data_IF_325896829600
#
_entry.id   IF_325896829600
#
_cell.length_a   1.000
_cell.length_b   1.000
_cell.length_c   1.000
_cell.angle_alpha   90.00
_cell.angle_beta   90.00
_cell.angle_gamma   90.00
#
_symmetry.space_group_name_H-M   'P 1'
#
loop_
_entity.id
_entity.type
_entity.pdbx_description
1 polymer ?
#
# COMPACT_ATOMS: atom_id res chain seq x y z
N UNK A 1 15.18 3.00 10.99
CA UNK A 1 14.34 1.88 10.29
C UNK A 1 13.59 2.42 9.34
N UNK A 2 13.52 2.53 8.20
CA UNK A 2 12.45 2.70 7.51
C UNK A 2 11.08 1.89 7.53
N UNK A 3 10.20 2.76 7.79
CA UNK A 3 8.68 2.58 8.11
C UNK A 3 7.44 2.95 7.39
N UNK A 4 6.82 2.65 7.19
CA UNK A 4 5.09 2.67 7.04
C UNK A 4 4.04 1.80 7.63
N UNK A 5 2.76 2.73 7.68
CA UNK A 5 1.60 2.36 7.42
C UNK A 5 0.79 1.36 6.88
N UNK A 6 0.12 0.35 6.41
CA UNK A 6 -0.47 -0.07 5.73
C UNK A 6 -1.90 -1.45 6.25
N UNK A 7 -2.39 -1.69 5.09
CA UNK A 7 -3.46 -2.31 4.96
C UNK A 7 -2.96 -3.90 4.36
N UNK A 8 -3.02 -4.62 5.62
CA UNK A 8 -2.87 -5.94 4.40
C UNK A 8 -4.14 -6.80 3.67
N UNK A 9 -4.02 -7.41 2.86
CA UNK A 9 -4.94 -8.21 1.74
C UNK A 9 -4.96 -9.33 2.64
N UNK A 10 -6.35 -10.20 2.07
CA UNK A 10 -6.97 -11.00 2.46
C UNK A 10 -6.45 -12.21 1.26
N UNK A 11 -6.28 -13.28 1.78
CA UNK A 11 -5.05 -14.54 0.91
C UNK A 11 -6.28 -14.44 -0.88
N UNK A 12 -7.15 -14.49 -0.83
CA UNK A 12 -8.27 -14.78 -1.60
C UNK A 12 -7.98 -13.75 -2.60
N UNK A 13 -8.00 -12.45 -2.29
CA UNK A 13 -7.94 -10.99 -2.88
C UNK A 13 -6.27 -10.98 -3.57
N UNK A 14 -5.24 -11.47 -2.81
CA UNK A 14 -4.38 -11.37 -3.00
C UNK A 14 -4.00 -12.56 -4.49
N UNK A 15 -4.45 -13.91 -4.26
CA UNK A 15 -4.65 -14.60 -5.36
C UNK A 15 -5.35 -14.47 -6.58
N UNK A 16 -6.07 -13.36 -6.47
CA UNK A 16 -7.00 -13.19 -7.68
C UNK A 16 -5.81 -12.22 -8.25
N UNK A 17 -5.45 -10.54 -7.68
CA UNK A 17 -4.94 -9.59 -8.11
C UNK A 17 -3.24 -10.62 -9.01
N UNK A 18 -3.09 -11.62 -8.18
CA UNK A 18 -1.04 -12.20 -8.84
C UNK A 18 -1.96 -13.39 -10.05
N UNK A 19 -2.83 -13.04 -10.47
CA UNK A 19 -3.72 -13.52 -12.04
C UNK A 19 -2.96 -13.09 -13.20
N UNK A 20 -3.04 -11.29 -13.05
CA UNK A 20 -2.66 -11.00 -13.87
C UNK A 20 -0.85 -10.76 -13.95
N UNK A 21 -0.21 -11.64 -13.86
CA UNK A 21 1.29 -11.71 -13.81
C UNK A 21 1.02 -12.38 -14.69
N UNK A 22 2.39 -11.78 -14.94
CA UNK A 22 2.57 -11.92 -17.00
C UNK A 22 4.78 -12.22 -16.96
N UNK A 23 5.65 -12.73 -17.09
CA UNK A 23 6.36 -13.30 -17.25
C UNK A 23 7.18 -12.20 -18.03
N UNK A 24 7.34 -11.12 -17.68
CA UNK A 24 8.11 -10.22 -18.60
C UNK A 24 8.99 -9.42 -18.43
N UNK A 25 10.05 -9.68 -19.21
CA UNK A 25 11.87 -9.19 -18.84
C UNK A 25 11.65 -7.54 -18.47
N UNK A 26 12.49 -7.54 -17.36
CA UNK A 26 12.43 -5.95 -16.81
C UNK A 26 11.36 -5.62 -15.85
N UNK A 27 10.36 -6.66 -15.70
CA UNK A 27 9.41 -6.32 -14.87
C UNK A 27 9.03 -7.69 -13.59
N UNK A 28 9.47 -6.75 -12.59
CA UNK A 28 9.78 -7.37 -11.18
C UNK A 28 8.00 -7.21 -10.46
N UNK A 29 7.39 -8.17 -10.61
CA UNK A 29 6.01 -8.64 -9.52
C UNK A 29 6.22 -8.70 -8.49
N UNK A 30 5.52 -7.63 -7.34
CA UNK A 30 5.26 -8.28 -5.96
C UNK A 30 4.83 -9.80 -5.83
N UNK A 31 5.40 -10.26 -5.03
CA UNK A 31 4.86 -11.71 -4.38
C UNK A 31 3.62 -11.45 -3.60
N UNK A 32 2.78 -12.62 -3.30
CA UNK A 32 1.38 -12.41 -2.31
C UNK A 32 1.73 -11.61 -0.97
N UNK A 33 3.01 -11.94 -0.47
CA UNK A 33 3.73 -11.40 0.39
C UNK A 33 3.66 -10.04 0.92
N UNK A 34 4.16 -9.49 -0.51
CA UNK A 34 4.55 -7.82 -0.26
C UNK A 34 2.97 -7.25 -0.75
N UNK A 35 2.04 -7.65 -1.21
CA UNK A 35 1.15 -7.06 -1.74
C UNK A 35 0.19 -6.41 -0.61
N UNK A 36 -0.11 -5.08 -0.49
CA UNK A 36 -0.71 -4.12 0.99
C UNK A 36 -1.28 -2.88 0.38
N UNK A 37 -2.02 -2.55 0.91
CA UNK A 37 -2.58 -0.78 0.68
C UNK A 37 -1.87 -0.12 1.32
N UNK A 38 -0.89 0.71 0.90
CA UNK A 38 0.29 2.02 1.82
C UNK A 38 -0.75 2.85 2.03
N UNK A 39 -0.68 3.32 3.61
CA UNK A 39 -1.60 4.48 4.17
C UNK A 39 -1.09 5.26 4.40
N UNK A 40 0.52 5.17 4.84
CA UNK A 40 1.24 6.25 5.49
C UNK A 40 2.68 6.05 5.38
N UNK A 41 3.54 6.66 4.36
CA UNK A 41 5.11 6.19 4.37
C UNK A 41 5.67 7.39 5.33
N UNK A 42 6.14 7.01 6.29
CA UNK A 42 6.90 7.21 7.37
C UNK A 42 8.01 8.15 6.85
N UNK A 43 8.87 6.89 6.52
CA UNK A 43 10.78 7.35 6.14
C UNK A 43 11.82 6.45 7.62
N UNK A 44 12.34 7.06 7.34
CA UNK A 44 13.72 6.51 8.51
C UNK A 44 12.90 7.15 9.59
N UNK A 45 13.07 6.25 10.39
CA UNK A 45 12.84 6.77 12.40
C UNK A 45 13.77 5.90 13.33
N UNK A 46 14.26 6.22 14.23
CA UNK A 46 15.16 5.53 15.29
C UNK A 46 13.69 4.28 16.04
N UNK A 47 14.30 3.83 16.49
CA UNK A 47 13.74 2.62 17.68
C UNK A 47 12.83 3.42 18.49
N UNK A 48 13.43 4.43 19.31
CA UNK A 48 12.85 5.61 20.18
C UNK A 48 11.57 5.71 19.88
N UNK A 49 11.67 6.32 18.34
CA UNK A 49 10.03 6.93 17.58
C UNK A 49 9.15 5.72 17.38
N UNK A 50 10.01 4.63 16.83
CA UNK A 50 9.24 3.25 16.46
C UNK A 50 8.40 3.34 17.83
N UNK A 51 8.62 3.51 18.98
CA UNK A 51 8.08 2.47 20.36
C UNK A 51 7.44 3.95 20.75
N UNK A 52 7.55 4.88 20.71
CA UNK A 52 6.66 6.05 20.85
C UNK A 52 5.48 6.10 19.89
N UNK A 53 5.90 5.68 18.68
CA UNK A 53 4.17 5.21 17.54
C UNK A 53 3.50 4.52 18.10
N UNK A 54 3.91 3.01 18.53
CA UNK A 54 3.28 1.60 18.94
C UNK A 54 2.41 2.33 19.91
N UNK A 55 3.47 2.89 21.15
CA UNK A 55 2.76 3.70 22.66
C UNK A 55 1.59 4.25 22.29
N UNK A 56 1.38 5.07 21.83
CA UNK A 56 0.60 6.37 21.20
C UNK A 56 -0.43 6.26 20.17
N UNK A 57 -0.72 5.06 19.50
CA UNK A 57 -1.14 4.48 18.45
C UNK A 57 -1.72 2.96 18.51
N UNK A 58 -3.30 3.05 19.18
CA UNK A 58 -2.79 1.66 19.67
C UNK A 58 -4.39 1.29 18.94
N UNK A 59 -5.24 2.26 18.60
CA UNK A 59 -6.43 2.03 17.61
C UNK A 59 -6.77 3.19 16.70
N UNK A 60 -7.44 3.17 16.03
CA UNK A 60 -7.31 3.86 15.18
C UNK A 60 -9.36 4.32 15.28
N UNK A 61 -9.58 5.13 15.44
CA UNK A 61 -11.15 6.26 16.05
C UNK A 61 -11.58 6.61 14.67
N UNK A 62 -11.47 5.39 13.35
CA UNK A 62 -12.37 4.75 12.04
C UNK A 62 -12.95 3.70 11.89
N UNK A 63 -14.45 3.83 11.98
CA UNK A 63 -15.32 2.17 11.57
C UNK A 63 -14.36 1.63 10.21
N UNK A 64 -14.19 0.55 10.86
CA UNK A 64 -13.95 -0.38 9.91
C UNK A 64 -15.35 -0.57 8.35
N UNK A 65 -14.73 -0.40 7.02
CA UNK A 65 -15.26 -0.28 5.72
C UNK A 65 -14.70 -1.23 4.82
N UNK A 66 -15.81 -1.54 3.75
CA UNK A 66 -15.01 -2.31 2.79
C UNK A 66 -14.42 -1.05 1.49
N UNK A 67 -13.82 -2.18 0.81
CA UNK A 67 -12.82 -1.16 -0.33
C UNK A 67 -12.94 -2.12 -1.18
N UNK A 68 -13.34 -1.83 -2.63
CA UNK A 68 -13.27 -2.52 -3.53
C UNK A 68 -11.98 -2.18 -4.47
N UNK A 69 -11.74 -3.37 -5.38
CA UNK A 69 -10.38 -3.34 -5.84
C UNK A 69 -11.00 -2.95 -7.94
N UNK A 70 -10.53 -1.62 -8.16
CA UNK A 70 -10.90 -1.14 -9.36
C UNK A 70 -9.60 -1.20 -10.53
N UNK A 71 -9.72 -1.96 -11.73
CA UNK A 71 -8.70 -1.38 -12.73
C UNK A 71 -7.13 -1.26 -12.19
N UNK A 72 -6.46 -1.16 -13.49
CA UNK A 72 -4.75 -1.04 -13.16
C UNK A 72 -4.46 -0.06 -13.94
N UNK A 73 -3.20 1.09 -13.13
CA UNK A 73 -2.63 1.45 -13.68
C UNK A 73 -1.46 1.99 -13.90
N UNK A 74 -0.73 2.91 -14.13
CA UNK A 74 0.97 3.02 -14.03
C UNK A 74 1.29 4.28 -13.24
N UNK A 75 2.16 4.14 -12.14
CA UNK A 75 2.94 5.61 -12.13
C UNK A 75 4.21 5.17 -12.70
N UNK A 76 4.86 6.90 -13.13
CA UNK A 76 6.54 6.47 -13.53
C UNK A 76 6.50 8.07 -14.04
N UNK A 77 8.04 8.80 -14.21
CA UNK A 77 8.38 9.77 -14.98
C UNK A 77 10.04 9.07 -15.60
N UNK A 78 10.00 9.83 -16.44
CA UNK A 78 11.11 9.52 -17.62
C UNK A 78 12.31 9.62 -16.75
N UNK A 79 13.22 8.10 -16.64
CA UNK A 79 14.38 8.19 -15.89
C UNK A 79 13.88 7.56 -14.60
N UNK A 80 13.15 6.68 -14.35
CA UNK A 80 12.21 7.07 -12.95
C UNK A 80 12.04 5.74 -12.73
N UNK A 81 11.80 5.00 -11.80
CA UNK A 81 11.39 3.48 -11.30
C UNK A 81 9.79 3.70 -11.67
N UNK A 82 8.93 2.80 -12.63
CA UNK A 82 7.68 2.95 -12.40
C UNK A 82 6.96 2.00 -11.81
N UNK A 83 5.43 1.93 -11.72
CA UNK A 83 5.13 1.07 -10.67
C UNK A 83 3.49 1.03 -11.43
N UNK A 84 3.31 -0.64 -11.60
CA UNK A 84 2.09 -0.99 -12.07
C UNK A 84 1.29 -0.91 -10.48
N UNK A 85 0.14 -0.89 -10.83
CA UNK A 85 -0.96 -0.99 -9.49
C UNK A 85 -2.34 -0.92 -10.15
N UNK A 86 -3.38 -2.00 -9.04
CA UNK A 86 -4.52 -1.65 -8.96
C UNK A 86 -5.30 -0.76 -7.85
N UNK A 87 -5.92 -0.17 -8.96
CA UNK A 87 -6.63 1.01 -8.00
C UNK A 87 -8.05 0.65 -6.96
N UNK A 88 -8.22 1.27 -5.89
CA UNK A 88 -9.33 1.55 -4.95
C UNK A 88 -10.01 2.47 -4.68
N UNK A 89 -11.14 1.72 -4.52
CA UNK A 89 -12.37 2.43 -4.21
C UNK A 89 -13.21 2.02 -2.78
N UNK A 90 -13.55 3.23 -2.11
CA UNK A 90 -13.58 4.60 -2.10
C UNK A 90 -12.83 4.76 -1.47
N UNK A 91 -12.47 6.40 -2.33
CA UNK A 91 -11.42 6.58 -1.32
C UNK A 91 -11.37 7.77 -0.27
N UNK A 92 -12.65 7.68 -0.09
CA UNK A 92 -12.96 8.86 1.12
C UNK A 92 -12.63 8.20 2.42
N UNK A 93 -12.30 6.90 2.55
CA UNK A 93 -12.48 6.18 3.51
C UNK A 93 -11.07 5.85 3.87
N UNK A 94 -10.34 5.72 2.80
CA UNK A 94 -8.82 5.40 2.78
C UNK A 94 -8.40 6.64 2.76
N UNK A 95 -9.08 8.04 2.67
CA UNK A 95 -8.21 9.34 2.44
C UNK A 95 -8.44 9.66 4.07
N UNK A 96 -9.70 9.55 4.81
CA UNK A 96 -10.03 9.83 6.16
C UNK A 96 -8.76 9.36 6.97
N UNK A 97 -8.54 7.74 6.63
CA UNK A 97 -7.31 6.72 7.42
C UNK A 97 -6.03 7.49 7.62
N UNK A 98 -5.69 7.82 5.96
CA UNK A 98 -4.51 8.33 5.89
C UNK A 98 -4.39 9.40 6.67
N UNK A 99 -5.45 10.53 6.34
CA UNK A 99 -5.25 11.63 7.40
C UNK A 99 -5.40 11.59 8.87
N UNK A 100 -6.30 10.86 9.27
CA UNK A 100 -5.86 10.17 10.60
C UNK A 100 -4.43 10.18 11.22
N UNK A 101 -3.96 9.02 10.51
CA UNK A 101 -2.86 8.49 10.92
C UNK A 101 -1.46 10.04 10.88
N UNK A 102 -1.70 10.48 9.64
CA UNK A 102 -0.89 11.45 9.22
C UNK A 102 -0.94 12.98 10.28
N UNK A 103 -2.03 13.07 10.67
CA UNK A 103 -2.32 13.34 12.24
C UNK A 103 -1.57 13.27 13.35
N UNK A 104 -1.89 12.07 13.51
CA UNK A 104 -1.48 11.54 14.98
C UNK A 104 0.42 11.43 14.88
N UNK A 105 0.77 11.62 13.57
CA UNK A 105 2.13 11.07 13.51
C UNK A 105 3.14 13.14 13.73
N UNK A 106 1.87 14.10 12.46
CA UNK A 106 2.31 15.52 13.35
C UNK A 106 2.24 15.62 14.78
N UNK A 107 1.41 15.11 16.02
CA UNK A 107 1.04 15.60 16.72
C UNK A 107 2.53 14.95 18.00
N UNK A 108 3.32 13.89 17.34
CA UNK A 108 4.42 13.29 17.58
C UNK A 108 5.47 14.07 16.98
N UNK A 109 5.32 15.21 16.18
CA UNK A 109 6.46 15.65 15.09
C UNK A 109 7.05 14.60 14.56
N UNK A 110 6.56 13.55 14.07
CA UNK A 110 6.92 12.66 12.91
C UNK A 110 6.54 13.34 11.63
N UNK A 111 7.87 13.83 10.87
CA UNK A 111 7.27 14.07 9.73
C UNK A 111 6.73 12.90 8.55
N UNK A 112 5.78 13.05 7.73
CA UNK A 112 5.22 11.95 6.79
C UNK A 112 5.86 12.85 5.68
N UNK A 113 5.51 11.84 4.57
CA UNK A 113 5.93 12.31 2.80
C UNK A 113 4.33 13.31 2.35
N UNK A 114 4.78 14.32 1.97
CA UNK A 114 3.97 15.54 1.68
C UNK A 114 3.34 15.00 0.11
N UNK A 115 3.56 13.94 -0.43
CA UNK A 115 3.12 13.86 -1.86
C UNK A 115 1.67 13.36 -1.46
N UNK A 116 0.58 13.85 -2.69
CA UNK A 116 -0.98 13.50 -2.66
C UNK A 116 -0.63 12.46 -2.52
N UNK A 117 -1.99 12.05 -1.95
CA UNK A 117 -2.01 10.51 -1.31
C UNK A 117 -2.92 10.12 -2.50
N UNK A 118 -2.17 8.60 -3.18
CA UNK A 118 -3.42 8.32 -3.88
C UNK A 118 -3.01 6.28 -3.69
N UNK A 119 -4.53 6.19 -2.94
CA UNK A 119 -4.64 4.67 -2.59
C UNK A 119 -4.64 4.07 -3.88
N UNK A 120 -3.64 2.36 -3.31
CA UNK A 120 -3.21 1.79 -4.38
C UNK A 120 -2.35 0.76 -4.03
N UNK A 121 -2.33 -0.79 -4.74
CA UNK A 121 -1.77 -1.64 -4.33
C UNK A 121 -0.87 -1.60 -5.25
N UNK A 122 0.62 -1.62 -4.89
CA UNK A 122 1.89 -2.08 -6.18
C UNK A 122 1.94 -3.47 -6.73
N UNK A 123 1.57 -3.58 -7.70
CA UNK A 123 1.62 -5.42 -8.45
C UNK A 123 3.08 -5.44 -8.63
N UNK A 124 4.03 -4.12 -9.36
CA UNK A 124 4.61 -4.50 -9.85
C UNK A 124 5.91 -3.73 -10.36
N UNK A 125 7.41 -3.71 -9.91
CA UNK A 125 8.17 -2.55 -10.54
C UNK A 125 8.92 -2.74 -11.57
N UNK A 126 8.98 -1.82 -12.45
CA UNK A 126 9.92 -1.50 -13.54
C UNK A 126 11.05 -0.20 -13.97
N UNK A 127 11.80 -0.70 -14.80
CA UNK A 127 12.25 0.41 -15.72
C UNK A 127 11.50 0.76 -16.88
N UNK A 128 11.11 2.64 -16.19
CA UNK A 128 10.06 3.29 -17.26
C UNK A 128 10.21 3.25 -18.73
N UNK A 129 11.25 2.64 -19.45
CA UNK A 129 11.79 2.48 -20.64
C UNK A 129 11.13 1.10 -21.24
N UNK A 130 10.71 0.32 -19.90
CA UNK A 130 9.64 -0.88 -20.22
C UNK A 130 8.35 -1.03 -19.80
N UNK A 131 7.69 0.40 -19.98
CA UNK A 131 6.18 0.77 -19.67
C UNK A 131 5.43 0.17 -21.12
N UNK A 132 6.03 0.51 -21.92
CA UNK A 132 5.35 -0.02 -23.27
C UNK A 132 5.13 -1.76 -23.35
N UNK A 133 5.57 -2.21 -22.52
CA UNK A 133 5.51 -4.12 -22.27
C UNK A 133 4.31 -4.43 -21.69
N UNK A 134 3.82 -3.25 -21.08
CA UNK A 134 2.73 -3.47 -20.27
C UNK A 134 0.95 -3.17 -20.55
N UNK A 135 0.85 -2.66 -22.18
CA UNK A 135 0.62 -2.16 -22.72
C UNK A 135 -0.76 -3.01 -22.52
N UNK A 136 -0.68 -4.52 -23.08
CA UNK A 136 -1.81 -5.66 -22.78
C UNK A 136 -2.56 -5.83 -21.82
N UNK A 137 -1.72 -5.87 -20.38
CA UNK A 137 -1.97 -6.19 -19.26
C UNK A 137 -2.91 -4.84 -19.06
N UNK A 138 -2.44 -3.99 -18.92
CA UNK A 138 -2.95 -2.11 -19.32
C UNK A 138 -4.39 -2.32 -19.92
N UNK A 139 -4.84 -2.81 -20.93
CA UNK A 139 -6.03 -3.09 -21.68
C UNK A 139 -6.75 -3.66 -20.97
N UNK A 140 -6.33 -5.25 -21.14
CA UNK A 140 -7.07 -6.42 -20.84
C UNK A 140 -7.91 -6.03 -19.13
N UNK A 141 -7.24 -5.36 -17.98
CA UNK A 141 -7.27 -4.91 -16.70
C UNK A 141 -8.02 -3.70 -16.43
N UNK A 142 -8.46 -2.80 -17.44
CA UNK A 142 -8.61 -1.27 -17.40
C UNK A 142 -9.45 -1.14 -16.20
N UNK A 143 -10.83 -1.61 -16.67
CA UNK A 143 -12.11 -1.35 -16.10
C UNK A 143 -12.36 -3.08 -15.07
N UNK A 144 -11.30 -3.68 -14.83
CA UNK A 144 -11.76 -5.23 -14.35
C UNK A 144 -11.95 -4.91 -12.51
N UNK A 145 -13.11 -5.41 -12.10
CA UNK A 145 -13.26 -5.23 -10.81
C UNK A 145 -12.85 -6.54 -10.21
N UNK A 146 -12.23 -6.12 -9.44
CA UNK A 146 -11.32 -7.62 -8.03
C UNK A 146 -12.27 -7.67 -7.09
N UNK A 147 -12.11 -8.65 -6.06
CA UNK A 147 -12.25 -9.21 -5.07
C UNK A 147 -12.26 -7.89 -4.28
N UNK A 148 -13.57 -7.39 -3.62
CA UNK A 148 -13.78 -6.26 -2.27
C UNK A 148 -13.41 -7.12 -1.18
N UNK A 149 -12.60 -5.81 0.35
CA UNK A 149 -12.10 -6.66 1.03
C UNK A 149 -12.52 -5.46 2.23
N UNK A 150 -12.56 -6.13 3.15
CA UNK A 150 -12.88 -5.05 4.71
C UNK A 150 -11.88 -4.80 5.09
N UNK A 151 -11.61 -3.55 5.64
CA UNK A 151 -10.30 -2.67 6.38
C UNK A 151 -10.82 -2.58 7.69
N UNK A 152 -10.26 -3.77 8.38
CA UNK A 152 -10.23 -3.95 10.26
C UNK A 152 -9.25 -3.57 10.74
N UNK A 153 -7.76 -3.26 10.46
CA UNK A 153 -6.86 -3.26 10.96
C UNK A 153 -5.94 -2.03 10.09
N UNK A 154 -4.83 -1.66 10.69
CA UNK A 154 -3.83 -1.35 10.15
C UNK A 154 -2.19 -1.84 10.80
N UNK A 155 -1.56 -1.90 9.99
CA UNK A 155 -0.20 -2.73 10.66
C UNK A 155 0.92 -1.61 10.63
N UNK A 156 1.85 -1.54 11.07
CA UNK A 156 3.28 -0.75 10.67
C UNK A 156 3.88 -2.06 10.72
N UNK A 157 3.96 -1.50 9.46
CA UNK A 157 5.59 -2.16 9.32
C UNK A 157 6.91 -1.85 8.94
N UNK A 158 8.13 -2.74 9.75
CA UNK A 158 9.28 -2.34 8.84
C UNK A 158 9.65 -2.45 7.65
N UNK A 159 9.73 -2.07 6.42
CA UNK A 159 10.17 -2.11 5.51
C UNK A 159 12.15 -2.64 5.40
N UNK A 160 12.52 -3.70 4.89
CA UNK A 160 13.92 -4.34 5.17
C UNK A 160 14.14 -4.30 3.17
N UNK A 161 15.04 -3.34 2.72
CA UNK A 161 15.55 -3.65 1.68
C UNK A 161 16.37 -4.73 1.03
N UNK A 162 15.50 -5.74 -0.12
CA UNK A 162 16.53 -6.57 -0.82
C UNK A 162 16.96 -5.73 -2.14
N UNK A 163 17.69 -6.69 -2.39
CA UNK A 163 18.68 -7.04 -4.04
C UNK A 163 17.78 -6.54 -4.97
N UNK A 164 15.87 -6.91 -5.10
CA UNK A 164 15.02 -6.46 -5.93
C UNK A 164 13.81 -6.31 -5.86
N UNK A 165 13.40 -6.05 -4.39
CA UNK A 165 12.03 -6.10 -3.64
C UNK A 165 12.54 -5.93 -2.07
N UNK A 166 11.74 -5.02 -1.82
CA UNK A 166 11.56 -4.95 -0.32
C UNK A 166 10.96 -6.12 0.44
N UNK A 167 10.95 -6.58 1.46
CA UNK A 167 10.29 -7.26 2.14
C UNK A 167 9.55 -6.59 3.53
N UNK A 168 8.75 -6.87 3.92
CA UNK A 168 7.82 -6.12 5.55
C UNK A 168 7.58 -6.85 6.67
N UNK A 169 8.06 -6.59 7.66
CA UNK A 169 7.85 -6.99 8.70
C UNK A 169 6.67 -6.15 9.78
N UNK A 170 6.19 -7.01 10.11
CA UNK A 170 5.04 -6.25 11.07
C UNK A 170 5.55 -5.99 12.29
N UNK A 171 5.31 -5.14 12.77
CA UNK A 171 6.07 -4.23 14.00
C UNK A 171 4.65 -4.03 14.87
N UNK A 172 3.14 -3.41 14.74
CA UNK A 172 2.19 -3.29 15.71
C UNK A 172 0.83 -2.92 14.62
N UNK A 173 0.30 -3.78 15.16
CA UNK A 173 -1.15 -3.88 14.76
C UNK A 173 -2.20 -2.95 15.81
N UNK A 174 -3.05 -2.05 14.63
CA UNK A 174 -3.83 -1.27 15.34
C UNK A 174 -5.79 -1.45 14.65
N UNK A 175 -6.62 -2.02 15.49
CA UNK A 175 -7.71 -2.28 15.09
C UNK A 175 -8.13 -1.11 14.90
N UNK A 176 -9.24 -1.31 13.80
CA UNK A 176 -10.02 0.02 13.64
C UNK A 176 -11.12 -0.21 14.45
N UNK A 177 -12.37 0.68 14.85
CA UNK A 177 -12.94 0.76 15.88
C UNK A 177 -14.19 -0.59 14.97
N UNK A 178 -14.96 -1.02 15.63
CA UNK A 178 -15.90 -2.11 14.98
C UNK A 178 -16.74 -1.05 14.24
N UNK A 179 -17.57 -1.80 13.87
CA UNK A 179 -19.29 -1.53 13.10
C UNK A 179 -20.09 -1.03 14.38
N UNK A 180 -20.82 0.15 14.31
CA UNK A 180 -21.34 0.55 15.39
C UNK A 180 -22.76 -0.07 15.76
#
# INVERSE_FOLDING_TARGET
MRVFFGVCLPKSVKDELMTINVPIEGIHWQSGRELHVTVCYVGEVSAQEVERIRSSLKEIAIPSFEVSIMGVGVFGAEGSIGHLWAGLEPWGELDALHNFVGRRLADMNVSISHLRYHPHITLARFSNERSKSLGTILEKNRDRCFQSFKVTEVVLFKSIPGKFRSTYQRLSTMPLIGDA
#
